data_IF_572913010537
#
_entry.id   IF_572913010537
#
_cell.length_a   1.000
_cell.length_b   1.000
_cell.length_c   1.000
_cell.angle_alpha   90.00
_cell.angle_beta   90.00
_cell.angle_gamma   90.00
#
_symmetry.space_group_name_H-M   'P 1'
#
loop_
_entity.id
_entity.type
_entity.pdbx_description
1 polymer ?
#
# COMPACT_ATOMS: atom_id res chain seq x y z
N UNK A 1 -2.45 -3.71 20.07
CA UNK A 1 -2.48 -4.97 18.69
C UNK A 1 -2.02 -6.39 19.21
N UNK A 2 -1.48 -6.64 20.35
CA UNK A 2 -0.98 -8.53 20.62
C UNK A 2 -2.86 -8.97 20.86
N UNK A 3 -3.74 -8.60 21.67
CA UNK A 3 -4.84 -8.76 22.40
C UNK A 3 -5.74 -8.99 20.84
N UNK A 4 -5.68 -7.84 19.97
CA UNK A 4 -6.63 -7.52 18.55
C UNK A 4 -6.03 -8.96 17.89
N UNK A 5 -5.03 -9.09 17.46
CA UNK A 5 -4.57 -9.76 16.81
C UNK A 5 -4.83 -11.45 17.22
N UNK A 6 -4.92 -12.00 18.30
CA UNK A 6 -5.07 -13.11 18.99
C UNK A 6 -6.83 -13.51 19.01
N UNK A 7 -7.75 -12.22 19.14
CA UNK A 7 -8.87 -11.83 18.84
C UNK A 7 -9.36 -12.33 17.38
N UNK A 8 -8.38 -11.77 16.67
CA UNK A 8 -8.58 -12.24 14.94
C UNK A 8 -8.00 -13.70 14.33
N UNK A 9 -7.59 -14.33 15.28
CA UNK A 9 -6.57 -15.36 14.49
C UNK A 9 -5.00 -15.28 13.54
N UNK A 10 -4.97 -13.63 13.98
CA UNK A 10 -3.76 -13.11 12.76
C UNK A 10 -2.24 -13.50 13.43
N UNK A 11 -1.64 -14.17 12.72
CA UNK A 11 -0.48 -14.23 13.13
C UNK A 11 0.38 -13.05 13.04
N UNK A 12 1.35 -12.31 14.04
CA UNK A 12 1.57 -10.96 13.62
C UNK A 12 3.38 -11.89 13.40
N UNK A 13 3.77 -10.84 11.92
CA UNK A 13 4.98 -10.66 11.98
C UNK A 13 6.05 -9.58 12.15
N UNK A 14 6.57 -10.19 12.79
CA UNK A 14 7.92 -9.25 13.14
C UNK A 14 9.04 -9.76 12.45
N UNK A 15 9.70 -8.93 11.67
CA UNK A 15 11.08 -8.87 10.96
C UNK A 15 12.14 -9.11 12.41
N UNK A 16 13.38 -9.60 12.28
CA UNK A 16 14.39 -9.29 13.48
C UNK A 16 14.97 -7.75 13.10
N UNK A 17 15.12 -7.14 14.52
CA UNK A 17 15.51 -6.06 14.51
C UNK A 17 17.36 -6.06 13.68
N UNK A 18 16.73 -4.64 12.93
CA UNK A 18 17.94 -4.32 12.03
C UNK A 18 17.79 -5.42 10.27
N UNK A 19 16.84 -6.15 10.11
CA UNK A 19 16.74 -6.24 9.31
C UNK A 19 15.14 -5.36 8.52
N UNK A 20 15.44 -4.57 7.48
CA UNK A 20 14.57 -3.41 6.76
C UNK A 20 13.53 -3.97 5.52
N UNK A 21 13.62 -5.63 5.32
CA UNK A 21 13.06 -5.95 3.76
C UNK A 21 11.68 -5.82 4.02
N UNK A 22 10.57 -5.99 5.24
CA UNK A 22 9.71 -6.88 5.64
C UNK A 22 8.67 -5.24 5.49
N UNK A 23 9.23 -3.92 5.48
CA UNK A 23 8.85 -2.26 5.30
C UNK A 23 9.35 -1.85 4.49
N UNK A 24 10.20 -1.97 3.21
CA UNK A 24 11.11 -1.58 2.34
C UNK A 24 9.92 -1.34 1.69
N UNK A 25 8.17 -2.14 0.96
CA UNK A 25 7.30 -1.74 0.06
C UNK A 25 6.73 -0.88 0.84
N UNK A 26 6.16 -0.82 2.20
CA UNK A 26 5.43 0.04 2.48
C UNK A 26 6.08 1.86 2.82
N UNK A 27 7.84 1.55 3.03
CA UNK A 27 8.85 2.80 3.13
C UNK A 27 8.47 3.32 1.65
N UNK A 28 8.67 2.94 0.40
CA UNK A 28 8.40 3.16 -0.64
C UNK A 28 7.38 3.58 -1.25
N UNK A 29 6.36 3.15 -0.57
CA UNK A 29 5.13 3.79 -0.68
C UNK A 29 4.41 4.99 -0.04
N UNK A 30 5.24 5.12 0.91
CA UNK A 30 4.35 6.41 1.94
C UNK A 30 5.97 7.32 1.14
N UNK A 31 6.77 7.16 0.89
CA UNK A 31 7.73 7.89 0.43
C UNK A 31 7.39 8.49 -1.55
N UNK A 32 6.77 7.66 -2.09
CA UNK A 32 6.15 8.07 -2.91
C UNK A 32 5.09 9.20 -2.71
N UNK A 33 3.99 9.00 -2.20
CA UNK A 33 2.72 9.84 -1.57
C UNK A 33 3.38 10.90 -0.81
N UNK A 34 4.35 10.93 -0.42
CA UNK A 34 5.02 12.57 0.24
C UNK A 34 5.68 13.52 -0.83
N UNK A 35 6.62 13.04 -1.73
CA UNK A 35 7.02 13.66 -2.36
C UNK A 35 6.21 14.40 -3.71
N UNK A 36 5.20 13.29 -4.26
CA UNK A 36 4.33 13.16 -5.19
C UNK A 36 2.92 14.08 -4.57
N UNK A 37 2.83 14.25 -3.81
CA UNK A 37 0.96 14.87 -3.33
C UNK A 37 1.61 15.40 -1.92
N UNK A 38 2.09 14.78 -0.95
CA UNK A 38 1.49 15.78 0.50
C UNK A 38 2.72 17.01 0.70
N UNK A 39 3.98 16.95 0.18
CA UNK A 39 4.52 18.13 0.41
C UNK A 39 4.38 19.02 -0.88
N UNK A 40 3.49 18.63 -1.70
CA UNK A 40 3.02 20.09 -2.52
C UNK A 40 1.84 20.59 -2.25
N UNK A 41 1.24 19.99 -1.15
CA UNK A 41 -0.01 20.83 -0.57
C UNK A 41 -0.46 20.95 0.79
N UNK A 42 -1.00 21.92 1.01
CA UNK A 42 -1.13 22.49 2.17
C UNK A 42 -2.46 21.85 2.89
N UNK A 43 -2.72 21.54 3.91
CA UNK A 43 -4.02 21.00 4.65
C UNK A 43 -4.26 21.62 6.05
N UNK A 44 -5.81 22.43 5.88
CA UNK A 44 -5.86 23.14 7.08
C UNK A 44 -6.60 22.58 8.07
N UNK A 45 -7.17 21.23 7.71
CA UNK A 45 -7.77 20.94 8.47
C UNK A 45 -7.05 18.92 8.53
N UNK A 46 -7.13 18.27 9.31
CA UNK A 46 -7.02 16.98 9.19
C UNK A 46 -7.88 15.90 8.05
N UNK A 47 -9.49 16.11 8.16
CA UNK A 47 -10.10 15.52 7.33
C UNK A 47 -9.52 16.06 5.58
N UNK A 48 -9.22 16.98 5.45
CA UNK A 48 -8.38 17.02 3.87
C UNK A 48 -7.00 16.36 3.76
N UNK A 49 -6.23 15.94 4.83
CA UNK A 49 -5.64 15.06 4.62
C UNK A 49 -5.85 13.98 4.44
N UNK A 50 -6.37 13.56 5.12
CA UNK A 50 -7.76 11.77 5.32
C UNK A 50 -7.70 11.58 3.85
N UNK A 51 -8.85 12.76 2.98
CA UNK A 51 -9.40 12.49 1.89
C UNK A 51 -8.33 12.51 0.56
N UNK A 52 -7.33 13.10 0.87
CA UNK A 52 -6.09 13.48 0.26
C UNK A 52 -5.60 12.15 0.25
N UNK A 53 -5.18 11.17 1.51
CA UNK A 53 -4.49 9.54 1.17
C UNK A 53 -5.56 9.27 0.41
N UNK A 54 -6.79 8.91 0.86
CA UNK A 54 -7.69 8.12 0.30
C UNK A 54 -8.07 8.33 -1.34
N UNK A 55 -8.07 9.07 -1.84
CA UNK A 55 -8.06 9.38 -2.87
C UNK A 55 -6.38 8.94 -4.09
N UNK A 56 -5.53 9.19 -3.01
CA UNK A 56 -4.03 8.91 -3.60
C UNK A 56 -3.65 7.62 -3.52
N UNK A 57 -4.32 7.02 -2.74
CA UNK A 57 -4.20 5.61 -2.40
C UNK A 57 -5.75 5.00 -3.45
N UNK A 58 -6.67 5.85 -3.45
CA UNK A 58 -7.55 5.21 -5.13
C UNK A 58 -6.37 4.92 -6.47
N UNK A 59 -6.14 6.06 -6.55
CA UNK A 59 -5.30 6.11 -7.52
C UNK A 59 -3.81 5.54 -7.93
N UNK A 60 -3.19 5.24 -6.84
CA UNK A 60 -2.08 4.21 -6.85
C UNK A 60 -2.42 2.79 -6.85
N UNK A 61 -3.70 2.30 -6.23
CA UNK A 61 -4.40 0.92 -6.84
C UNK A 61 -4.82 0.64 -7.83
N UNK A 62 -5.50 1.91 -8.18
CA UNK A 62 -6.09 1.10 -9.93
C UNK A 62 -5.43 1.86 -11.03
N UNK A 63 -5.07 3.40 -11.15
CA UNK A 63 -3.98 3.52 -12.29
C UNK A 63 -2.85 3.26 -12.25
N UNK A 64 -1.70 3.71 -11.31
CA UNK A 64 -0.28 4.02 -11.37
C UNK A 64 0.38 2.47 -11.77
N UNK A 65 1.15 2.81 -12.53
CA UNK A 65 1.69 1.46 -13.25
C UNK A 65 2.87 1.04 -12.46
N UNK A 66 3.30 -0.24 -12.21
CA UNK A 66 4.16 -0.37 -11.51
C UNK A 66 5.56 -1.52 -12.77
N UNK A 67 6.79 -1.26 -12.95
CA UNK A 67 7.65 -2.17 -13.93
C UNK A 67 7.86 -2.90 -13.16
N UNK A 68 8.12 -3.69 -11.87
CA UNK A 68 8.04 -4.74 -11.43
C UNK A 68 7.27 -5.43 -11.81
N UNK A 69 6.10 -5.31 -11.80
CA UNK A 69 4.45 -6.10 -11.89
C UNK A 69 3.84 -6.02 -13.72
N UNK A 70 5.09 -5.81 -14.19
CA UNK A 70 4.24 -6.08 -16.19
C UNK A 70 3.93 -4.77 -15.80
N UNK A 71 4.23 -3.67 -15.62
CA UNK A 71 3.12 -2.35 -16.17
C UNK A 71 1.39 -2.15 -15.66
N UNK A 72 1.31 -3.37 -15.50
CA UNK A 72 -0.17 -3.37 -14.17
C UNK A 72 -0.47 -2.13 -13.38
N UNK A 73 -1.55 -2.19 -12.98
CA UNK A 73 -1.86 -1.52 -11.66
C UNK A 73 -2.22 -2.44 -10.88
N UNK A 74 -1.25 -2.29 -9.53
CA UNK A 74 -2.00 -2.98 -8.16
C UNK A 74 -2.96 -4.01 -7.79
N UNK A 75 -4.20 -3.26 -8.47
CA UNK A 75 -5.48 -3.87 -8.76
C UNK A 75 -5.29 -4.96 -9.76
N UNK A 76 -4.65 -4.88 -11.23
CA UNK A 76 -5.00 -4.97 -12.15
C UNK A 76 -4.08 -6.62 -11.72
N UNK A 77 -2.68 -6.43 -11.59
CA UNK A 77 -1.85 -7.42 -10.86
C UNK A 77 -2.63 -8.39 -10.56
N UNK A 78 -3.37 -8.23 -9.28
CA UNK A 78 -4.15 -8.87 -8.64
C UNK A 78 -4.97 -9.50 -8.93
N UNK A 79 -5.76 -9.18 -9.80
CA UNK A 79 -7.31 -9.68 -10.81
C UNK A 79 -6.28 -10.62 -11.46
N UNK A 80 -4.96 -10.53 -12.33
CA UNK A 80 -4.61 -11.31 -12.96
C UNK A 80 -4.03 -12.53 -12.43
N UNK A 81 -2.93 -12.15 -11.09
CA UNK A 81 -3.35 -13.71 -10.64
C UNK A 81 -4.44 -14.85 -10.03
N UNK A 82 -5.65 -14.04 -10.00
CA UNK A 82 -6.40 -14.86 -9.68
C UNK A 82 -7.14 -15.23 -11.00
N UNK A 83 -6.88 -14.79 -12.00
CA UNK A 83 -7.62 -14.69 -13.72
C UNK A 83 -6.76 -16.52 -13.33
N UNK A 84 -4.82 -16.17 -13.36
CA UNK A 84 -4.42 -17.45 -13.25
C UNK A 84 -4.76 -18.64 -12.71
N UNK A 85 -5.56 -18.24 -11.31
CA UNK A 85 -5.30 -19.39 -10.85
C UNK A 85 -6.89 -20.13 -10.72
N UNK A 86 -7.77 -19.34 -11.85
CA UNK A 86 -9.15 -19.82 -11.42
C UNK A 86 -8.88 -20.99 -12.92
N UNK A 87 -7.70 -20.71 -14.28
CA UNK A 87 -7.85 -21.03 -15.31
C UNK A 87 -6.50 -22.40 -15.30
N UNK A 88 -6.21 -22.93 -14.10
CA UNK A 88 -5.70 -24.06 -13.92
C UNK A 88 -6.34 -25.00 -12.76
#
# INVERSE_FOLDING_TARGET
MKQVCERYGLRRSMGATGICWDNAGAESLWSTFKHEYYYRHTFAYASELIAAVDNWMHIYNTRRRHSTIGMLSPTNYEKSLTTTLMVA
#
